data_IF_798479679144
#
_entry.id   IF_798479679144
#
_cell.length_a   1.000
_cell.length_b   1.000
_cell.length_c   1.000
_cell.angle_alpha   90.00
_cell.angle_beta   90.00
_cell.angle_gamma   90.00
#
_symmetry.space_group_name_H-M   'P 1'
#
loop_
_entity.id
_entity.type
_entity.pdbx_description
1 polymer ?
#
# COMPACT_ATOMS: atom_id res chain seq x y z
N UNK A 1 23.45 27.32 30.34
CA UNK A 1 23.17 25.93 30.48
C UNK A 1 22.03 25.39 29.34
N UNK A 2 21.44 26.45 29.34
CA UNK A 2 19.96 25.91 27.80
C UNK A 2 20.35 25.15 26.54
N UNK A 3 21.88 25.72 26.35
CA UNK A 3 22.25 25.52 24.75
C UNK A 3 22.71 24.27 24.77
N UNK A 4 22.54 23.37 25.55
CA UNK A 4 22.82 21.71 25.48
C UNK A 4 21.86 20.73 25.35
N UNK A 5 20.50 21.29 25.58
CA UNK A 5 19.25 20.44 25.64
C UNK A 5 19.26 20.32 24.30
N UNK A 6 19.26 21.76 23.48
CA UNK A 6 18.59 21.72 22.08
C UNK A 6 19.51 20.91 21.18
N UNK A 7 20.63 20.52 20.90
CA UNK A 7 21.41 20.03 20.23
C UNK A 7 20.82 18.57 20.48
N UNK A 8 20.88 18.31 21.84
CA UNK A 8 20.61 16.82 21.97
C UNK A 8 19.13 16.13 21.19
N UNK A 9 18.28 17.34 21.20
CA UNK A 9 16.76 16.93 21.13
C UNK A 9 16.78 16.65 19.60
N UNK A 10 17.56 17.65 18.86
CA UNK A 10 17.89 17.84 17.46
C UNK A 10 18.55 16.38 16.99
N UNK A 11 19.09 16.03 17.51
CA UNK A 11 19.98 14.48 17.11
C UNK A 11 19.38 13.29 17.02
N UNK A 12 18.16 13.73 18.47
CA UNK A 12 17.49 12.47 18.82
C UNK A 12 16.66 12.44 17.31
N UNK A 13 15.95 13.39 17.13
CA UNK A 13 14.90 13.89 16.29
C UNK A 13 15.47 12.97 14.48
N UNK A 14 16.51 13.92 14.07
CA UNK A 14 17.37 13.48 13.53
C UNK A 14 17.78 11.65 13.06
N UNK A 15 18.04 11.07 14.46
CA UNK A 15 17.82 9.72 14.01
C UNK A 15 16.76 9.23 13.87
N UNK A 16 15.77 9.47 14.53
CA UNK A 16 14.32 8.91 14.71
C UNK A 16 13.88 8.57 13.16
N UNK A 17 14.38 9.70 12.43
CA UNK A 17 13.73 10.03 11.01
C UNK A 17 14.32 9.23 9.73
N UNK A 18 15.83 8.91 10.63
CA UNK A 18 16.18 8.20 9.17
C UNK A 18 16.25 6.57 9.13
N UNK A 19 15.91 5.97 10.21
CA UNK A 19 15.36 4.44 10.26
C UNK A 19 14.47 4.16 9.33
N UNK A 20 12.74 4.98 8.92
CA UNK A 20 11.49 4.90 8.22
C UNK A 20 12.74 5.07 6.74
N UNK A 21 13.21 6.55 6.49
CA UNK A 21 13.80 6.34 5.09
C UNK A 21 14.69 4.78 4.66
N UNK A 22 15.19 4.61 5.65
CA UNK A 22 15.88 2.97 5.25
C UNK A 22 14.88 2.63 4.31
N UNK A 23 13.61 1.89 5.13
CA UNK A 23 12.22 1.64 4.72
C UNK A 23 12.08 2.31 3.34
N UNK A 24 12.20 2.94 2.63
CA UNK A 24 11.71 3.46 1.29
C UNK A 24 12.57 3.01 0.29
N UNK A 25 14.12 3.12 0.78
CA UNK A 25 15.04 2.49 0.28
C UNK A 25 14.66 1.02 -0.02
N UNK A 26 14.14 0.12 0.86
CA UNK A 26 13.83 -0.65 0.23
C UNK A 26 12.84 -1.18 -0.69
N UNK A 27 11.74 -0.20 -0.44
CA UNK A 27 10.77 -0.11 -0.99
C UNK A 27 11.06 0.12 -2.81
N UNK A 28 11.39 1.18 -2.72
CA UNK A 28 11.65 1.76 -4.02
C UNK A 28 12.97 1.29 -4.88
N UNK A 29 14.32 1.36 -4.13
CA UNK A 29 15.43 0.73 -4.90
C UNK A 29 15.26 -0.81 -4.99
N UNK A 30 15.60 -1.57 -4.13
CA UNK A 30 15.31 -3.24 -3.88
C UNK A 30 13.96 -3.89 -4.60
N UNK A 31 12.84 -2.41 -4.70
CA UNK A 31 11.64 -3.13 -5.24
C UNK A 31 11.81 -3.47 -6.77
N UNK A 32 12.79 -2.26 -7.24
CA UNK A 32 12.64 -2.52 -8.78
C UNK A 32 13.44 -4.35 -8.81
N UNK A 33 15.12 -4.43 -8.24
CA UNK A 33 15.11 -5.97 -8.44
C UNK A 33 14.57 -7.35 -8.17
N UNK A 34 13.29 -6.80 -7.43
CA UNK A 34 12.12 -8.32 -6.89
C UNK A 34 11.23 -7.95 -8.51
N UNK A 35 10.64 -6.86 -8.54
CA UNK A 35 10.15 -6.66 -10.00
C UNK A 35 10.86 -7.66 -10.93
N UNK A 36 12.25 -7.60 -11.26
CA UNK A 36 12.68 -8.24 -12.39
C UNK A 36 12.69 -9.60 -12.20
N UNK A 37 12.78 -10.21 -10.74
CA UNK A 37 12.71 -11.47 -10.04
C UNK A 37 11.52 -11.87 -10.23
N UNK A 38 10.39 -11.61 -9.90
CA UNK A 38 8.82 -11.69 -10.54
C UNK A 38 8.89 -12.10 -11.59
N UNK A 39 9.55 -11.33 -12.60
CA UNK A 39 8.81 -11.59 -14.19
C UNK A 39 9.93 -12.65 -14.92
N UNK A 40 11.22 -13.27 -13.84
CA UNK A 40 12.15 -13.97 -14.24
C UNK A 40 11.40 -15.44 -13.62
N UNK A 41 11.06 -15.39 -12.59
CA UNK A 41 11.15 -16.54 -11.41
C UNK A 41 9.21 -16.89 -11.16
N UNK A 42 8.28 -15.91 -11.17
CA UNK A 42 7.15 -15.78 -11.28
C UNK A 42 6.70 -15.52 -9.69
N UNK A 43 5.26 -15.14 -9.71
CA UNK A 43 4.48 -14.33 -8.76
C UNK A 43 4.48 -15.36 -7.65
N UNK A 44 4.80 -16.48 -7.49
CA UNK A 44 4.45 -17.59 -6.02
C UNK A 44 5.59 -17.41 -5.49
N UNK A 45 6.90 -17.64 -5.85
CA UNK A 45 8.43 -17.66 -5.22
C UNK A 45 8.71 -16.29 -4.84
N UNK A 46 8.14 -15.63 -5.80
CA UNK A 46 8.21 -14.19 -5.22
C UNK A 46 7.41 -13.55 -4.26
N UNK A 47 6.02 -14.26 -4.13
CA UNK A 47 5.26 -14.08 -3.04
C UNK A 47 5.68 -14.43 -1.68
N UNK A 48 6.23 -15.78 -1.61
CA UNK A 48 6.95 -16.37 -0.79
C UNK A 48 8.42 -15.70 -0.41
N UNK A 49 9.17 -15.52 -0.94
CA UNK A 49 10.30 -14.74 -0.65
C UNK A 49 9.74 -13.11 0.52
N UNK A 50 8.82 -12.58 -0.22
CA UNK A 50 8.09 -11.39 0.05
C UNK A 50 7.77 -11.65 2.16
N UNK A 51 7.35 -12.72 2.14
CA UNK A 51 6.65 -13.36 3.74
C UNK A 51 7.91 -13.44 4.43
N UNK A 52 9.26 -14.44 3.50
CA UNK A 52 10.17 -14.39 4.72
C UNK A 52 10.49 -12.95 4.71
N UNK A 53 10.89 -12.17 3.92
CA UNK A 53 11.65 -10.61 4.56
C UNK A 53 11.25 -9.87 5.20
N UNK A 54 9.67 -9.66 5.29
CA UNK A 54 8.72 -9.07 6.15
C UNK A 54 9.08 -9.29 7.33
N UNK A 55 8.61 -10.77 7.91
CA UNK A 55 8.36 -11.18 8.68
C UNK A 55 9.95 -11.14 9.34
N UNK A 56 10.88 -11.75 8.90
CA UNK A 56 12.35 -11.53 9.36
C UNK A 56 12.77 -10.64 9.96
N UNK A 57 12.21 -9.44 9.07
CA UNK A 57 12.55 -7.82 9.20
C UNK A 57 12.50 -7.61 10.45
N UNK A 58 10.35 -8.02 10.71
CA UNK A 58 10.13 -7.25 12.24
C UNK A 58 10.43 -7.99 13.27
N UNK A 59 10.78 -9.21 13.17
CA UNK A 59 11.48 -10.47 14.12
C UNK A 59 12.74 -9.84 14.29
N UNK A 60 13.67 -9.40 13.56
CA UNK A 60 14.89 -8.51 13.23
C UNK A 60 15.17 -7.34 14.39
N UNK A 61 13.93 -6.90 13.76
CA UNK A 61 13.68 -5.06 14.72
C UNK A 61 13.13 -5.15 15.99
N UNK A 62 12.61 -6.70 16.51
CA UNK A 62 12.58 -6.71 17.82
C UNK A 62 13.70 -6.77 18.88
N UNK A 63 14.99 -7.71 18.09
CA UNK A 63 16.04 -7.69 18.31
C UNK A 63 16.95 -6.57 18.54
N UNK A 64 16.63 -5.75 17.35
CA UNK A 64 18.03 -4.84 17.04
C UNK A 64 17.51 -3.36 18.08
N UNK A 65 16.12 -3.28 17.90
CA UNK A 65 15.99 -1.90 19.07
C UNK A 65 16.58 -2.04 20.58
N UNK A 66 16.09 -3.26 21.53
CA UNK A 66 16.85 -3.01 22.95
C UNK A 66 18.97 -2.89 22.67
N UNK A 67 19.13 -3.19 21.23
CA UNK A 67 21.01 -3.36 21.48
C UNK A 67 21.08 -2.13 20.62
N UNK A 68 20.52 -1.04 20.17
CA UNK A 68 20.63 0.34 19.97
C UNK A 68 21.35 0.52 19.05
N UNK A 69 21.40 -0.75 17.77
CA UNK A 69 22.29 -0.56 16.50
C UNK A 69 21.30 -0.08 15.72
N UNK A 70 21.76 1.45 15.48
CA UNK A 70 20.74 2.08 14.59
C UNK A 70 20.89 1.57 13.37
N UNK A 71 22.59 1.09 13.16
CA UNK A 71 22.71 -0.03 11.46
C UNK A 71 21.44 -1.18 11.45
N UNK A 72 21.90 -1.37 12.88
CA UNK A 72 20.96 -3.18 12.46
C UNK A 72 19.83 -2.69 12.28
N UNK A 73 18.81 -1.64 12.87
CA UNK A 73 17.60 -0.90 12.56
C UNK A 73 17.34 -0.41 10.80
N UNK A 74 18.36 -0.07 10.67
CA UNK A 74 18.16 0.67 9.72
C UNK A 74 18.14 -0.35 8.10
N UNK A 75 18.62 -1.42 8.54
CA UNK A 75 18.91 -2.83 7.79
C UNK A 75 17.41 -4.12 8.30
N UNK A 76 16.78 -4.20 9.17
CA UNK A 76 15.80 -4.00 9.27
C UNK A 76 14.29 -3.22 8.51
N UNK A 77 14.24 -2.37 8.93
CA UNK A 77 13.65 -1.35 8.07
C UNK A 77 13.59 -1.57 6.01
N UNK A 78 15.10 -1.71 5.77
CA UNK A 78 15.08 -2.16 4.36
C UNK A 78 14.42 -3.37 4.17
N UNK A 79 14.69 -4.33 5.35
CA UNK A 79 14.48 -5.88 4.90
C UNK A 79 12.55 -6.12 5.15
N UNK A 80 12.01 -4.86 5.84
CA UNK A 80 10.28 -4.55 5.68
C UNK A 80 9.82 -3.70 4.60
N UNK A 81 10.43 -2.88 4.13
CA UNK A 81 10.54 -2.30 3.30
C UNK A 81 10.21 -3.26 1.88
N UNK A 82 11.59 -3.89 1.84
CA UNK A 82 11.47 -4.45 0.12
C UNK A 82 10.43 -5.89 0.52
N UNK A 83 10.20 -6.48 1.51
CA UNK A 83 9.13 -7.60 1.86
C UNK A 83 7.69 -6.94 1.35
N UNK A 84 7.48 -5.73 1.74
CA UNK A 84 6.19 -5.27 1.86
C UNK A 84 6.37 -4.63 0.45
N UNK A 85 6.89 -4.05 -0.34
CA UNK A 85 6.87 -4.13 -2.29
C UNK A 85 6.62 -4.82 -2.12
N UNK A 86 7.79 -6.27 -2.58
CA UNK A 86 7.88 -7.53 -2.91
C UNK A 86 6.63 -8.20 -2.85
N UNK A 87 5.66 -8.00 -1.51
CA UNK A 87 4.47 -8.54 -1.68
C UNK A 87 3.44 -8.19 -2.35
N UNK A 88 3.23 -6.88 -2.33
CA UNK A 88 2.57 -5.78 -2.92
C UNK A 88 2.47 -6.23 -4.46
N UNK A 89 3.81 -6.29 -5.00
CA UNK A 89 3.87 -6.94 -6.60
C UNK A 89 3.30 -8.34 -7.20
N UNK A 90 3.84 -8.97 -6.30
CA UNK A 90 3.33 -10.13 -6.29
C UNK A 90 1.95 -10.88 -6.67
N UNK A 91 1.49 -10.12 -5.53
CA UNK A 91 -0.35 -10.31 -5.36
C UNK A 91 -0.90 -9.37 -6.25
N UNK A 92 -0.27 -8.50 -6.84
CA UNK A 92 -1.11 -7.47 -7.72
C UNK A 92 -0.38 -8.38 -8.95
N UNK A 93 0.34 -8.94 -9.60
CA UNK A 93 0.64 -9.51 -10.67
C UNK A 93 -0.53 -10.98 -10.70
N UNK A 94 -0.48 -11.31 -9.57
CA UNK A 94 -1.69 -12.35 -9.41
C UNK A 94 -2.65 -12.16 -9.80
N UNK A 95 -3.39 -10.84 -8.98
CA UNK A 95 -4.87 -10.26 -9.31
C UNK A 95 -4.92 -9.94 -10.58
N UNK A 96 -3.85 -9.12 -11.43
CA UNK A 96 -4.05 -8.79 -12.81
C UNK A 96 -4.20 -9.98 -14.06
N UNK A 97 -3.41 -10.92 -13.91
CA UNK A 97 -3.88 -12.28 -14.37
C UNK A 97 -5.16 -12.78 -14.06
N UNK A 98 -6.02 -12.74 -13.24
CA UNK A 98 -7.37 -13.14 -12.70
C UNK A 98 -7.92 -12.35 -13.45
N UNK A 99 -8.24 -11.19 -13.55
CA UNK A 99 -9.61 -10.46 -13.50
C UNK A 99 -9.36 -9.81 -14.68
N UNK A 100 -10.64 -9.79 -15.45
CA UNK A 100 -10.95 -9.41 -16.76
C UNK A 100 -10.43 -7.60 -17.21
N UNK A 101 -9.86 -7.35 -18.28
CA UNK A 101 -9.48 -6.12 -18.57
C UNK A 101 -10.43 -4.65 -17.97
N UNK A 102 -11.31 -4.96 -18.12
CA UNK A 102 -12.45 -4.20 -17.35
C UNK A 102 -12.30 -3.42 -15.51
N UNK A 103 -11.88 -4.49 -15.07
CA UNK A 103 -11.63 -4.30 -13.66
C UNK A 103 -10.38 -4.59 -13.16
N UNK A 104 -9.38 -4.36 -14.11
CA UNK A 104 -8.08 -4.94 -13.52
C UNK A 104 -7.53 -3.51 -12.60
N UNK A 105 -8.16 -2.28 -13.23
CA UNK A 105 -7.49 -1.20 -12.63
C UNK A 105 -8.03 -0.63 -11.47
N UNK A 106 -9.48 -1.15 -11.06
CA UNK A 106 -10.00 -0.86 -10.42
C UNK A 106 -9.67 -1.72 -8.89
N UNK A 107 -8.85 -3.46 -9.57
CA UNK A 107 -8.39 -4.11 -8.40
C UNK A 107 -6.87 -3.78 -7.69
N UNK A 108 -6.22 -3.65 -9.10
CA UNK A 108 -4.85 -2.96 -8.66
C UNK A 108 -5.42 -1.17 -7.64
N UNK A 109 -6.28 -0.87 -7.92
CA UNK A 109 -5.78 0.35 -7.27
C UNK A 109 -6.65 0.30 -5.93
N UNK A 110 -7.54 -0.68 -5.76
CA UNK A 110 -8.12 -1.22 -4.34
C UNK A 110 -7.38 -1.85 -3.26
N UNK A 111 -6.18 -2.54 -3.84
CA UNK A 111 -5.21 -3.59 -3.59
C UNK A 111 -3.99 -2.32 -2.88
N UNK A 112 -3.94 -0.80 -3.74
CA UNK A 112 -2.77 -0.01 -3.56
C UNK A 112 -3.40 0.81 -2.09
N UNK A 113 -4.32 0.96 -2.52
CA UNK A 113 -5.34 1.78 -0.97
C UNK A 113 -5.25 1.04 0.24
N UNK A 114 -5.87 -0.39 0.11
CA UNK A 114 -5.65 -1.55 1.33
C UNK A 114 -3.84 -1.24 1.69
N UNK A 115 -3.26 -1.21 1.12
CA UNK A 115 -1.80 -0.73 1.32
C UNK A 115 -1.26 0.25 2.20
N UNK A 116 -1.49 1.51 1.50
CA UNK A 116 -1.60 2.87 2.16
C UNK A 116 -2.54 2.43 3.63
N UNK A 117 -3.64 2.03 3.44
CA UNK A 117 -4.86 2.11 4.60
C UNK A 117 -4.09 1.33 5.90
N UNK A 118 -3.12 0.46 5.49
CA UNK A 118 -2.54 -0.30 6.57
C UNK A 118 -1.62 0.40 7.64
N UNK A 119 -0.88 1.31 6.95
CA UNK A 119 -0.19 2.27 7.96
C UNK A 119 -1.16 3.30 8.59
N UNK A 120 -2.21 3.46 8.37
CA UNK A 120 -2.92 4.43 9.29
C UNK A 120 -3.94 3.69 10.01
N UNK A 121 -3.98 2.24 10.13
CA UNK A 121 -4.89 1.05 10.89
C UNK A 121 -3.68 1.11 12.00
N UNK A 122 -2.43 0.46 11.53
CA UNK A 122 -1.60 0.31 12.63
C UNK A 122 -1.14 1.40 13.58
N UNK A 123 -1.22 2.75 12.75
CA UNK A 123 -0.30 3.62 13.65
C UNK A 123 -1.29 4.37 15.02
N UNK A 124 -2.81 3.97 15.11
CA UNK A 124 -3.52 4.05 16.36
C UNK A 124 -3.45 3.13 17.02
N UNK A 125 -3.63 2.03 16.79
CA UNK A 125 -3.59 0.83 17.18
C UNK A 125 -1.98 0.25 18.07
N UNK A 126 -0.86 1.34 17.66
CA UNK A 126 0.36 1.40 18.50
C UNK A 126 0.63 2.31 19.34
N UNK A 127 -0.25 3.71 19.29
CA UNK A 127 -0.63 4.63 19.70
C UNK A 127 -1.81 3.71 21.50
N UNK A 128 -2.47 2.96 21.02
CA UNK A 128 -3.49 2.79 22.08
C UNK A 128 -2.83 1.64 22.92
N UNK A 129 -2.60 0.10 22.44
CA UNK A 129 -2.49 -0.72 22.70
C UNK A 129 -0.71 -1.13 23.40
N UNK A 130 -0.07 -0.32 22.92
CA UNK A 130 1.72 -0.34 22.46
C UNK A 130 2.70 0.67 23.07
N UNK A 131 1.94 1.46 23.89
CA UNK A 131 2.87 2.48 23.55
C UNK A 131 4.01 2.39 25.02
N UNK A 132 5.15 2.17 24.71
CA UNK A 132 6.13 2.06 25.81
C UNK A 132 6.61 0.40 25.26
N UNK A 133 5.79 -0.08 24.51
CA UNK A 133 6.46 -1.88 24.48
C UNK A 133 6.51 -2.29 22.55
N UNK A 134 7.66 -1.70 22.01
CA UNK A 134 7.89 -1.30 20.96
C UNK A 134 8.06 -2.86 20.90
N UNK A 135 8.60 -4.07 21.23
CA UNK A 135 9.08 -5.17 21.13
C UNK A 135 7.99 -6.12 21.08
N UNK A 136 6.66 -5.64 21.48
CA UNK A 136 5.49 -6.55 21.76
C UNK A 136 4.92 -5.77 20.20
N UNK A 137 4.84 -4.89 20.14
CA UNK A 137 4.46 -4.69 18.91
C UNK A 137 5.06 -5.36 17.51
N UNK A 138 6.26 -5.29 17.41
CA UNK A 138 7.48 -6.06 16.21
C UNK A 138 6.82 -7.52 16.20
N UNK A 139 6.84 -8.33 17.38
CA UNK A 139 5.96 -9.01 17.42
C UNK A 139 4.87 -9.39 16.60
N UNK A 140 3.97 -8.36 17.21
CA UNK A 140 2.46 -8.81 16.40
C UNK A 140 2.58 -8.70 15.07
N UNK A 141 3.11 -7.98 14.34
CA UNK A 141 3.38 -7.73 13.09
C UNK A 141 4.11 -8.45 12.25
N UNK A 142 4.96 -9.06 12.89
CA UNK A 142 6.25 -10.49 12.10
C UNK A 142 4.69 -11.39 12.20
N UNK A 143 3.65 -11.56 13.43
CA UNK A 143 3.01 -12.73 13.31
C UNK A 143 1.57 -12.48 12.06
N UNK A 144 1.08 -11.20 12.06
CA UNK A 144 0.35 -11.06 11.07
C UNK A 144 0.76 -10.87 9.69
N UNK A 145 2.45 -10.24 9.39
CA UNK A 145 3.15 -10.52 8.44
C UNK A 145 3.34 -11.57 7.88
N UNK A 146 3.33 -12.81 8.23
CA UNK A 146 3.03 -14.02 8.15
C UNK A 146 1.92 -14.82 8.04
N UNK A 147 1.15 -14.76 8.93
CA UNK A 147 -0.08 -15.23 8.49
C UNK A 147 -0.99 -14.61 7.53
N UNK A 148 -0.65 -12.70 7.18
CA UNK A 148 -1.52 -12.51 5.96
C UNK A 148 -0.38 -13.01 4.48
N UNK A 149 0.86 -12.98 5.00
CA UNK A 149 1.43 -13.47 3.73
C UNK A 149 1.47 -14.77 3.36
N UNK A 150 1.55 -15.99 4.16
CA UNK A 150 0.80 -17.41 4.19
C UNK A 150 -0.49 -17.76 3.21
N UNK A 151 -1.39 -16.62 3.90
CA UNK A 151 -2.52 -16.41 3.35
C UNK A 151 -2.74 -16.22 1.96
N UNK A 152 -1.82 -15.29 1.67
CA UNK A 152 -1.60 -14.84 0.38
C UNK A 152 -0.86 -15.91 -1.13
N UNK A 153 0.39 -16.22 -0.32
CA UNK A 153 0.71 -17.14 -1.07
C UNK A 153 0.00 -18.50 -1.02
N UNK A 154 -0.79 -19.00 -0.28
CA UNK A 154 -1.66 -20.05 -0.64
C UNK A 154 -3.14 -19.73 -1.52
N UNK A 155 -2.99 -18.28 -1.90
CA UNK A 155 -4.57 -17.87 -2.49
C UNK A 155 -3.67 -18.06 -3.77
N UNK A 156 -2.02 -17.22 -4.12
CA UNK A 156 -1.95 -17.41 -5.27
C UNK A 156 -1.13 -18.64 -5.58
N UNK A 157 -1.42 -19.77 -4.89
CA UNK A 157 -0.98 -20.92 -5.32
C UNK A 157 -1.99 -21.72 -5.83
N UNK A 158 -2.96 -21.45 -5.23
CA UNK A 158 -4.48 -22.43 -5.49
C UNK A 158 -5.49 -21.53 -6.57
N UNK A 159 -4.88 -21.36 -8.05
CA UNK A 159 -5.25 -20.82 -8.99
C UNK A 159 -6.92 -21.02 -9.06
N UNK A 160 -7.24 -22.30 -8.93
CA UNK A 160 -8.78 -22.99 -9.08
C UNK A 160 -9.79 -22.67 -7.81
N UNK A 161 -9.35 -22.34 -6.87
CA UNK A 161 -10.30 -21.86 -5.56
C UNK A 161 -10.33 -20.33 -5.08
N UNK A 162 -9.57 -19.94 -6.07
CA UNK A 162 -9.53 -18.31 -6.07
C UNK A 162 -10.88 -17.94 -7.03
N UNK A 163 -11.49 -18.43 -8.03
CA UNK A 163 -12.50 -18.15 -9.09
C UNK A 163 -13.74 -18.17 -7.96
N UNK A 164 -13.93 -19.22 -7.13
CA UNK A 164 -14.84 -19.46 -6.08
C UNK A 164 -15.16 -18.45 -5.16
N UNK A 165 -13.77 -17.92 -4.94
CA UNK A 165 -13.53 -17.12 -3.41
C UNK A 165 -13.60 -15.45 -4.08
N UNK A 166 -13.45 -15.40 -5.68
CA UNK A 166 -13.49 -13.88 -6.00
C UNK A 166 -14.83 -13.19 -6.80
N UNK A 167 -15.33 -15.13 -6.78
CA UNK A 167 -17.09 -14.42 -6.79
C UNK A 167 -17.81 -13.89 -5.34
N UNK A 168 -16.82 -14.97 -4.63
CA UNK A 168 -17.73 -14.71 -3.10
C UNK A 168 -17.07 -12.93 -2.56
N UNK A 169 -15.96 -12.75 -2.68
CA UNK A 169 -15.46 -11.76 -2.35
C UNK A 169 -15.74 -10.22 -3.31
N UNK A 170 -16.09 -10.37 -4.43
CA UNK A 170 -16.61 -8.98 -5.16
C UNK A 170 -18.44 -9.53 -4.74
N UNK A 171 -19.22 -10.06 -4.14
CA UNK A 171 -20.17 -9.91 -4.12
C UNK A 171 -20.07 -9.11 -2.52
N UNK A 172 -18.97 -9.61 -1.80
CA UNK A 172 -18.55 -8.85 -0.22
C UNK A 172 -18.79 -7.49 -0.39
N UNK A 173 -17.49 -7.13 -1.72
CA UNK A 173 -16.88 -6.00 -1.67
C UNK A 173 -18.54 -5.07 -2.37
N UNK A 174 -19.19 -5.75 -3.35
CA UNK A 174 -20.27 -5.19 -3.43
C UNK A 174 -21.45 -4.14 -2.26
N UNK A 175 -21.44 -5.17 -1.33
CA UNK A 175 -22.50 -5.19 -0.59
C UNK A 175 -21.18 -3.87 0.26
N UNK A 176 -20.23 -3.71 0.62
CA UNK A 176 -19.56 -2.58 1.78
C UNK A 176 -19.32 -1.30 0.82
N UNK A 177 -19.69 -1.59 -0.86
CA UNK A 177 -18.65 -0.47 -1.10
C UNK A 177 -20.66 0.01 -1.90
N UNK A 178 -21.81 -0.58 -1.77
CA UNK A 178 -23.00 -0.36 -2.01
C UNK A 178 -23.67 0.50 -0.75
N UNK A 179 -23.11 0.32 0.27
CA UNK A 179 -23.15 0.65 1.91
C UNK A 179 -22.64 2.12 1.97
N UNK A 180 -21.67 2.06 1.33
CA UNK A 180 -20.41 3.72 1.08
C UNK A 180 -21.27 3.98 0.17
N UNK A 181 -22.03 3.87 -0.93
CA UNK A 181 -22.18 4.94 -2.25
C UNK A 181 -23.59 5.53 -1.81
N UNK A 182 -24.39 4.41 -0.85
CA UNK A 182 -26.06 5.17 -0.91
C UNK A 182 -25.57 6.43 0.16
N UNK A 183 -24.03 6.56 0.89
CA UNK A 183 -23.88 7.19 2.25
C UNK A 183 -23.51 8.44 1.06
N UNK A 184 -22.73 8.19 0.18
CA UNK A 184 -22.07 9.35 -0.52
C UNK A 184 -23.32 9.68 -1.35
N UNK A 185 -23.83 9.07 -1.78
CA UNK A 185 -25.41 10.14 -2.74
C UNK A 185 -26.02 10.54 -1.87
N UNK A 186 -25.94 10.75 -0.66
CA UNK A 186 -26.88 11.37 0.28
C UNK A 186 -25.78 12.66 0.39
N UNK A 187 -24.76 12.48 0.05
CA UNK A 187 -23.92 13.90 0.42
C UNK A 187 -23.89 14.91 -0.21
N UNK A 188 -23.50 13.80 -1.89
CA UNK A 188 -23.71 14.94 -3.07
C UNK A 188 -25.05 15.39 -3.10
N UNK A 189 -26.09 14.82 -2.95
CA UNK A 189 -27.72 15.34 -3.05
C UNK A 189 -27.48 16.48 -2.50
N UNK A 190 -26.65 16.62 -0.73
CA UNK A 190 -26.90 18.02 0.15
C UNK A 190 -26.14 19.18 -0.61
N UNK A 191 -24.94 18.48 -1.33
CA UNK A 191 -23.80 19.29 -2.06
C UNK A 191 -24.43 20.14 -3.36
N UNK A 192 -25.22 19.68 -3.81
CA UNK A 192 -26.05 19.73 -5.15
C UNK A 192 -27.29 21.05 -4.66
N UNK A 193 -27.72 20.93 -3.83
CA UNK A 193 -29.03 21.57 -2.81
C UNK A 193 -27.97 23.20 -2.47
N UNK A 194 -26.86 22.81 -1.63
CA UNK A 194 -26.24 23.69 -1.39
C UNK A 194 -25.42 24.90 -2.90
N UNK A 195 -25.24 24.38 -3.60
CA UNK A 195 -24.89 25.20 -4.83
C UNK A 195 -25.42 25.85 -5.91
N UNK A 196 -27.42 25.46 -5.91
CA UNK A 196 -27.79 26.05 -6.48
C UNK A 196 -28.75 26.87 -5.88
N UNK A 197 -27.99 27.64 -4.84
CA UNK A 197 -28.88 28.57 -4.12
C UNK A 197 -27.49 30.04 -3.96
N UNK A 198 -26.66 29.78 -4.67
CA UNK A 198 -25.46 31.10 -4.79
C UNK A 198 -24.98 30.82 -6.50
N UNK A 199 -25.04 30.48 -7.57
CA UNK A 199 -24.74 30.12 -8.84
C UNK A 199 -25.49 31.10 -9.12
N UNK A 200 -26.10 32.49 -9.28
CA UNK A 200 -26.54 33.40 -10.19
C UNK A 200 -25.19 34.54 -11.02
N UNK A 201 -24.95 33.92 -11.95
CA UNK A 201 -24.56 35.03 -12.77
C UNK A 201 -22.72 35.19 -12.59
N UNK A 202 -21.97 34.03 -13.53
CA UNK A 202 -21.26 34.51 -14.72
C UNK A 202 -21.19 33.59 -16.14
N UNK A 203 -21.15 35.03 -17.19
CA UNK A 203 -21.10 34.81 -18.85
C UNK A 203 -20.63 33.55 -19.03
N UNK A 204 -21.26 32.70 -20.13
CA UNK A 204 -20.82 31.48 -20.67
C UNK A 204 -19.94 31.83 -22.12
N UNK A 205 -18.64 32.10 -22.19
CA UNK A 205 -17.77 32.22 -23.21
C UNK A 205 -18.27 31.13 -23.95
N UNK A 206 -18.65 31.19 -25.74
CA UNK A 206 -19.72 29.95 -26.40
C UNK A 206 -17.88 29.35 -26.92
N UNK A 207 -17.35 28.26 -26.46
CA UNK A 207 -16.20 27.67 -28.00
C UNK A 207 -16.87 26.43 -28.25
N UNK A 208 -16.79 26.97 -29.77
CA UNK A 208 -17.94 26.12 -30.94
C UNK A 208 -16.92 24.90 -31.21
N UNK A 209 -17.38 23.83 -31.49
CA UNK A 209 -17.45 22.62 -32.00
C UNK A 209 -16.40 22.45 -32.83
N UNK A 210 -14.74 21.39 -32.46
CA UNK A 210 -13.82 21.03 -32.94
C UNK A 210 -13.98 20.70 -34.29
N UNK A 211 -13.55 20.86 -35.29
CA UNK A 211 -13.30 20.39 -36.48
C UNK A 211 -12.50 18.69 -36.57
N UNK A 212 -13.29 18.02 -37.77
CA UNK A 212 -12.26 16.79 -37.75
C UNK A 212 -11.08 16.40 -38.52
N UNK A 213 -9.76 16.13 -37.93
CA UNK A 213 -8.50 16.48 -38.15
C UNK A 213 -8.43 15.01 -39.50
N UNK A 214 -7.62 15.47 -40.47
CA UNK A 214 -7.57 14.58 -41.57
C UNK A 214 -6.49 13.64 -41.55
N UNK A 215 -6.45 12.35 -42.31
CA UNK A 215 -5.16 11.55 -42.40
C UNK A 215 -4.01 12.72 -43.34
N UNK A 216 -2.71 12.04 -43.41
CA UNK A 216 -2.09 12.01 -44.08
C UNK A 216 -1.06 11.32 -44.13
N UNK A 217 -0.08 11.55 -45.15
CA UNK A 217 -0.14 9.43 -45.87
C UNK A 217 1.58 8.98 -45.71
N UNK A 218 1.33 7.71 -45.89
CA UNK A 218 2.65 6.91 -45.95
C UNK A 218 3.70 7.66 -46.97
N UNK A 219 5.06 7.55 -46.66
CA UNK A 219 6.20 7.82 -47.66
C UNK A 219 7.11 6.67 -47.28
N UNK A 220 7.51 6.00 -48.21
CA UNK A 220 8.18 5.02 -48.74
C UNK A 220 9.69 5.02 -47.85
#
# INVERSE_FOLDING_TARGET
MLRLTATTTCDAAARALRAPCAGNIGTYVLGIVMGIALDIVGSQKVAACAVLYISLGWLSLRYAIPHGSDVGVAFCFIAIGLGGATGFMSTNSSCAAQFSSKYRGLISGSLLAFYSASAAIWAPVYKTYFVGDLSKFCLVMCIVAAVAGVCSVAVTVNHKAVEAHAAAAATATAAVAGATLEECSTVVSSYDQCTSVHGHGIHREKRGPAAPVSEAPSAS
#
